data_IF_753585262994
#
_entry.id   IF_753585262994
#
_cell.length_a   1.000
_cell.length_b   1.000
_cell.length_c   1.000
_cell.angle_alpha   90.00
_cell.angle_beta   90.00
_cell.angle_gamma   90.00
#
_symmetry.space_group_name_H-M   'P 1'
#
loop_
_entity.id
_entity.type
_entity.pdbx_description
1 polymer ?
#
# COMPACT_ATOMS: atom_id res chain seq x y z
N UNK A 1 26.67 -35.66 1.93
CA UNK A 1 25.11 -35.55 1.61
C UNK A 1 24.35 -34.68 1.42
N UNK A 2 24.28 -33.93 2.51
CA UNK A 2 23.27 -32.56 3.36
C UNK A 2 24.64 -31.47 2.46
N UNK A 3 25.77 -31.40 3.30
CA UNK A 3 26.59 -30.27 2.42
C UNK A 3 27.05 -30.03 0.73
N UNK A 4 27.01 -31.41 0.37
CA UNK A 4 26.37 -31.53 -1.59
C UNK A 4 25.59 -30.40 -1.98
N UNK A 5 24.40 -30.80 -1.31
CA UNK A 5 22.95 -30.46 -1.66
C UNK A 5 22.64 -28.93 -1.54
N UNK A 6 23.35 -28.44 -0.35
CA UNK A 6 23.16 -27.18 -0.23
C UNK A 6 24.09 -26.44 -0.92
N UNK A 7 25.54 -27.00 -1.42
CA UNK A 7 25.95 -25.98 -2.19
C UNK A 7 25.17 -26.11 -3.95
N UNK A 8 25.07 -27.12 -4.03
CA UNK A 8 23.99 -27.24 -5.27
C UNK A 8 22.80 -26.28 -5.55
N UNK A 9 22.15 -26.12 -4.72
CA UNK A 9 20.64 -25.18 -4.46
C UNK A 9 21.19 -24.20 -4.90
N UNK A 10 22.62 -23.74 -3.80
CA UNK A 10 23.21 -21.87 -3.54
C UNK A 10 23.54 -21.79 -5.32
N UNK A 11 24.22 -22.85 -5.43
CA UNK A 11 25.21 -22.37 -6.78
C UNK A 11 23.70 -22.26 -7.86
N UNK A 12 22.63 -23.19 -8.16
CA UNK A 12 21.48 -23.17 -9.29
C UNK A 12 20.82 -21.76 -9.22
N UNK A 13 20.69 -21.51 -7.94
CA UNK A 13 19.47 -19.87 -7.33
C UNK A 13 20.65 -18.94 -8.01
N UNK A 14 22.32 -19.23 -7.91
CA UNK A 14 23.16 -17.58 -8.33
C UNK A 14 23.09 -18.05 -10.15
N UNK A 15 23.00 -19.17 -10.73
CA UNK A 15 23.56 -19.02 -12.45
C UNK A 15 22.15 -19.02 -12.92
N UNK A 16 20.87 -19.93 -12.57
CA UNK A 16 19.53 -19.88 -13.47
C UNK A 16 18.80 -19.55 -12.43
N UNK A 17 18.51 -18.80 -11.46
CA UNK A 17 17.41 -17.47 -11.22
C UNK A 17 17.86 -16.28 -10.71
N UNK A 18 19.24 -15.83 -11.46
CA UNK A 18 19.48 -14.28 -11.57
C UNK A 18 18.39 -13.64 -11.18
N UNK A 19 17.35 -13.27 -11.72
CA UNK A 19 16.11 -12.32 -11.50
C UNK A 19 15.50 -12.47 -9.84
N UNK A 20 15.75 -13.59 -8.99
CA UNK A 20 15.42 -13.48 -7.71
C UNK A 20 16.36 -12.53 -6.77
N UNK A 21 17.33 -12.91 -7.69
CA UNK A 21 18.75 -12.39 -7.16
C UNK A 21 18.82 -10.43 -7.66
N UNK A 22 17.87 -10.36 -8.10
CA UNK A 22 17.84 -8.58 -8.61
C UNK A 22 16.97 -7.93 -7.47
N UNK A 23 18.05 -6.84 -7.17
CA UNK A 23 17.25 -6.36 -6.39
C UNK A 23 16.00 -5.41 -7.21
N UNK A 24 14.94 -4.97 -6.40
CA UNK A 24 13.98 -4.49 -7.34
C UNK A 24 14.95 -3.05 -7.00
N UNK A 25 14.65 -2.82 -8.55
CA UNK A 25 15.32 -1.53 -8.75
C UNK A 25 13.89 -0.31 -9.06
N UNK A 26 13.73 0.95 -7.83
CA UNK A 26 12.74 2.04 -7.75
C UNK A 26 13.55 2.91 -8.03
N UNK A 27 12.64 3.90 -9.07
CA UNK A 27 13.18 5.02 -9.42
C UNK A 27 13.23 5.99 -8.26
N UNK A 28 14.39 6.81 -7.96
CA UNK A 28 14.40 7.57 -6.69
C UNK A 28 13.76 8.37 -6.42
N UNK A 29 12.96 8.67 -7.53
CA UNK A 29 11.59 9.87 -7.66
C UNK A 29 10.45 9.62 -7.63
N UNK A 30 10.38 8.26 -7.37
CA UNK A 30 9.13 7.36 -6.92
C UNK A 30 9.34 7.16 -5.38
N UNK A 31 10.58 7.14 -4.69
CA UNK A 31 11.27 6.92 -3.33
C UNK A 31 10.95 8.16 -2.49
N UNK A 32 11.05 9.10 -3.63
CA UNK A 32 10.80 11.14 -2.83
C UNK A 32 10.23 11.23 -3.43
N UNK A 33 8.87 11.39 -3.60
CA UNK A 33 7.81 12.19 -4.31
C UNK A 33 7.79 13.49 -4.08
N UNK A 34 7.36 14.53 -4.78
CA UNK A 34 7.06 15.70 -4.54
C UNK A 34 6.26 16.18 -3.76
N UNK A 35 5.35 15.47 -3.36
CA UNK A 35 4.19 15.60 -2.25
C UNK A 35 3.63 14.21 -2.03
N UNK A 36 2.58 14.85 -1.17
CA UNK A 36 1.95 13.30 -0.17
C UNK A 36 0.70 13.49 -0.27
N UNK A 37 -0.14 12.40 -0.36
CA UNK A 37 -1.60 12.40 -0.40
C UNK A 37 -1.89 11.88 0.79
N UNK A 38 -3.09 12.93 2.07
CA UNK A 38 -4.05 12.67 2.78
C UNK A 38 -5.27 12.36 2.57
N UNK A 39 -5.28 11.09 3.45
CA UNK A 39 -6.77 10.35 3.46
C UNK A 39 -6.95 10.36 4.87
N UNK A 40 -8.18 11.35 5.91
CA UNK A 40 -8.73 11.79 7.07
C UNK A 40 -9.76 10.49 7.11
N UNK A 41 -9.23 9.88 8.54
CA UNK A 41 -10.82 9.12 8.88
C UNK A 41 -11.22 10.37 9.67
N UNK A 42 -12.77 11.06 9.58
CA UNK A 42 -13.16 11.95 10.20
C UNK A 42 -13.98 11.76 11.35
N UNK A 43 -14.14 12.28 12.03
CA UNK A 43 -15.13 12.41 13.32
C UNK A 43 -16.37 11.54 12.50
N UNK A 44 -16.72 10.92 13.56
CA UNK A 44 -17.91 10.10 13.36
C UNK A 44 -18.18 8.47 12.34
N UNK A 45 -16.86 8.48 11.62
CA UNK A 45 -16.77 7.36 10.92
C UNK A 45 -16.85 5.90 11.31
N UNK A 46 -17.39 6.05 12.27
CA UNK A 46 -17.54 4.71 13.24
C UNK A 46 -19.32 4.22 13.24
N UNK A 47 -19.93 5.21 12.33
CA UNK A 47 -21.06 5.27 12.51
C UNK A 47 -21.91 4.95 11.18
N UNK A 48 -22.68 3.94 11.34
CA UNK A 48 -23.02 3.43 9.77
C UNK A 48 -23.59 4.11 8.80
N UNK A 49 -24.24 5.24 9.44
CA UNK A 49 -25.38 6.28 8.67
C UNK A 49 -24.35 7.20 8.08
N UNK A 50 -23.14 7.24 8.70
CA UNK A 50 -21.91 8.57 8.00
C UNK A 50 -21.38 7.81 6.97
N UNK A 51 -21.45 8.86 5.79
CA UNK A 51 -21.36 8.20 4.47
C UNK A 51 -20.27 8.46 4.24
N UNK A 52 -19.05 9.54 4.42
CA UNK A 52 -18.43 10.33 4.91
C UNK A 52 -17.19 9.93 5.80
N UNK A 53 -16.04 8.60 5.69
CA UNK A 53 -15.56 8.22 6.83
C UNK A 53 -13.98 8.71 6.07
N UNK A 54 -13.21 8.02 5.43
CA UNK A 54 -11.90 8.25 4.74
C UNK A 54 -12.22 9.19 4.00
N UNK A 55 -12.44 9.99 3.74
CA UNK A 55 -11.74 11.63 3.25
C UNK A 55 -10.34 12.10 2.31
N UNK A 56 -10.32 12.16 1.04
CA UNK A 56 -10.96 11.71 0.26
C UNK A 56 -11.80 9.76 -0.29
N UNK A 57 -12.73 9.47 -0.16
CA UNK A 57 -13.20 8.45 -0.65
C UNK A 57 -11.95 7.20 -1.16
N UNK A 58 -11.73 8.37 -2.23
CA UNK A 58 -11.15 7.57 -3.76
C UNK A 58 -10.12 9.26 -3.87
N UNK A 59 -8.50 7.97 -3.67
CA UNK A 59 -7.75 9.30 -3.96
C UNK A 59 -6.69 8.29 -6.02
N UNK A 60 -6.64 9.72 -6.21
CA UNK A 60 -5.79 8.71 -7.60
C UNK A 60 -4.63 9.45 -7.24
N UNK A 61 -3.24 8.36 -7.26
CA UNK A 61 -1.73 8.71 -6.95
C UNK A 61 -1.30 8.34 -8.03
N UNK A 62 0.04 9.28 -8.39
CA UNK A 62 0.62 9.22 -9.45
C UNK A 62 2.06 9.11 -8.94
N UNK A 63 3.01 7.70 -9.36
CA UNK A 63 4.37 7.43 -9.35
C UNK A 63 4.88 8.86 -9.54
N UNK A 64 6.01 9.25 -8.63
CA UNK A 64 6.42 10.23 -8.50
C UNK A 64 6.42 11.60 -8.07
N UNK A 65 4.69 11.95 -7.60
CA UNK A 65 4.27 13.07 -7.19
C UNK A 65 3.33 12.71 -5.99
N UNK A 66 2.83 12.13 -5.56
CA UNK A 66 1.66 12.04 -4.47
C UNK A 66 1.58 10.71 -4.26
N UNK A 67 2.77 9.56 -4.86
CA UNK A 67 2.27 8.13 -4.60
C UNK A 67 3.09 7.93 -2.96
N UNK A 68 2.88 8.82 -1.86
CA UNK A 68 3.41 8.51 -0.36
C UNK A 68 1.94 8.73 -0.29
N UNK A 69 0.90 7.94 0.76
CA UNK A 69 0.03 8.05 1.36
C UNK A 69 -0.09 8.27 2.42
N UNK A 70 -0.76 9.18 3.48
CA UNK A 70 -0.66 9.13 4.42
C UNK A 70 -2.35 9.14 5.14
N UNK A 71 -2.80 8.10 6.13
CA UNK A 71 -3.79 7.76 6.82
C UNK A 71 -3.69 8.56 8.10
N UNK A 72 -4.63 9.60 8.63
CA UNK A 72 -4.68 10.27 9.94
C UNK A 72 -6.24 9.79 10.26
N UNK A 73 -5.95 8.90 11.25
CA UNK A 73 -6.96 9.07 12.29
C UNK A 73 -7.50 10.29 13.11
N UNK A 74 -8.52 11.21 12.69
CA UNK A 74 -9.42 12.01 13.12
C UNK A 74 -10.67 11.73 13.97
N UNK A 75 -10.76 10.83 13.88
CA UNK A 75 -11.66 10.07 14.58
C UNK A 75 -11.62 10.02 15.97
N UNK A 76 -12.58 9.95 17.07
CA UNK A 76 -12.15 9.56 18.32
C UNK A 76 -12.41 7.79 18.69
N UNK A 77 -12.39 7.12 17.85
CA UNK A 77 -12.52 6.06 18.27
C UNK A 77 -11.12 5.17 17.24
N UNK A 78 -10.58 4.19 17.73
CA UNK A 78 -9.66 3.24 17.13
C UNK A 78 -10.13 2.53 15.66
N UNK A 79 -9.13 2.86 14.52
CA UNK A 79 -9.64 2.45 13.21
C UNK A 79 -8.93 1.36 11.80
N UNK A 80 -8.90 0.90 11.44
CA UNK A 80 -7.61 0.52 10.35
C UNK A 80 -7.93 0.53 9.08
N UNK A 81 -6.67 0.73 8.41
CA UNK A 81 -6.78 0.32 6.70
C UNK A 81 -6.14 -0.75 6.85
N UNK A 82 -7.39 -1.65 6.03
CA UNK A 82 -7.72 -3.16 6.07
C UNK A 82 -7.64 -3.56 3.89
N UNK A 83 -6.57 -3.88 3.17
CA UNK A 83 -7.17 -4.19 1.99
C UNK A 83 -8.15 -4.96 1.55
N UNK A 84 -9.29 -5.20 0.74
CA UNK A 84 -10.33 -6.19 0.51
C UNK A 84 -10.05 -7.56 0.38
N UNK A 85 -8.56 -7.23 -0.56
CA UNK A 85 -8.42 -8.36 -1.26
C UNK A 85 -6.77 -9.14 -0.66
N UNK A 86 -7.26 -10.34 -0.28
CA UNK A 86 -6.04 -10.94 0.13
C UNK A 86 -5.17 -11.51 -0.64
N UNK A 87 -5.22 -11.46 -2.11
CA UNK A 87 -3.86 -11.86 -3.08
C UNK A 87 -2.92 -10.73 -2.99
N UNK A 88 -1.63 -11.68 -2.33
CA UNK A 88 -0.33 -10.64 -2.46
C UNK A 88 0.15 -10.27 -3.52
N UNK A 89 -0.02 -10.66 -4.80
CA UNK A 89 0.45 -9.73 -5.72
C UNK A 89 -0.76 -8.22 -5.99
N UNK A 90 -1.34 -8.52 -5.48
CA UNK A 90 -2.56 -7.21 -5.68
C UNK A 90 -2.23 -6.34 -4.44
N UNK A 91 -2.07 -6.52 -3.37
CA UNK A 91 -1.18 -5.84 -1.94
C UNK A 91 -0.31 -5.77 -1.61
N UNK A 92 0.96 -6.58 -1.94
CA UNK A 92 2.01 -6.35 -1.85
C UNK A 92 2.84 -4.89 -3.20
N UNK A 93 3.47 -4.28 -2.62
CA UNK A 93 4.14 -3.14 -3.04
C UNK A 93 5.44 -3.45 -3.15
N UNK A 94 6.46 -3.80 -4.19
CA UNK A 94 8.13 -4.36 -4.19
C UNK A 94 8.84 -4.27 -3.87
N UNK A 95 8.52 -2.77 -3.11
CA UNK A 95 9.01 -1.95 -2.29
C UNK A 95 8.88 -1.81 -0.37
N UNK A 96 7.85 -1.28 -0.08
CA UNK A 96 7.10 -1.06 1.10
C UNK A 96 6.59 -2.60 1.81
N UNK A 97 6.46 -3.66 0.90
CA UNK A 97 5.85 -4.55 1.28
C UNK A 97 4.58 -4.78 1.07
N UNK A 98 3.60 -5.50 2.14
CA UNK A 98 2.18 -5.66 2.39
C UNK A 98 1.71 -4.54 2.64
N UNK A 99 0.54 -4.08 1.96
CA UNK A 99 -0.23 -3.14 2.09
C UNK A 99 -1.38 -3.11 2.95
N UNK A 100 -1.70 -2.29 4.41
CA UNK A 100 -2.43 -2.38 5.29
C UNK A 100 -1.92 -1.64 6.75
N UNK A 101 -2.78 -1.06 7.26
CA UNK A 101 -2.15 -0.40 8.60
C UNK A 101 -1.60 -1.70 9.28
N UNK A 102 -0.58 -1.87 10.62
CA UNK A 102 0.17 -2.82 11.18
C UNK A 102 -1.04 -2.38 13.05
N UNK A 103 -1.85 -3.15 12.60
CA UNK A 103 -2.75 -3.12 14.09
C UNK A 103 -3.82 -2.12 13.70
N UNK A 104 -4.38 -1.40 14.87
CA UNK A 104 -5.64 -0.36 14.88
C UNK A 104 -4.55 1.08 15.15
N UNK A 105 -5.38 2.18 14.28
CA UNK A 105 -4.68 3.64 14.70
C UNK A 105 -5.66 3.56 15.71
N UNK A 106 -5.14 4.23 16.56
CA UNK A 106 -5.75 5.26 17.79
C UNK A 106 -5.86 6.22 17.14
N UNK A 107 -6.83 7.02 18.08
CA UNK A 107 -7.04 8.42 18.19
C UNK A 107 -6.07 9.47 17.58
N UNK A 108 -5.91 10.14 16.45
CA UNK A 108 -4.45 10.97 16.22
C UNK A 108 -3.53 10.23 15.69
N UNK A 109 -3.39 8.74 15.49
CA UNK A 109 -2.64 7.83 14.87
C UNK A 109 -2.35 8.06 13.34
N UNK A 110 -1.22 8.05 12.90
CA UNK A 110 -1.35 7.50 11.48
C UNK A 110 -0.72 6.54 10.54
N UNK A 111 -0.94 6.12 9.64
CA UNK A 111 -0.64 5.48 8.98
C UNK A 111 0.10 5.33 7.14
N UNK A 112 1.37 5.65 7.44
CA UNK A 112 1.71 6.16 5.87
C UNK A 112 2.17 4.72 4.84
N UNK A 113 1.76 4.91 3.66
CA UNK A 113 2.36 4.00 3.07
C UNK A 113 3.16 4.38 0.99
N UNK A 114 3.54 3.74 0.87
CA UNK A 114 4.14 4.27 -0.49
C UNK A 114 4.22 3.54 -1.36
N UNK A 115 3.73 3.73 -2.19
CA UNK A 115 3.38 3.11 -3.43
C UNK A 115 4.20 2.97 -4.28
N UNK A 116 5.08 2.38 -5.02
CA UNK A 116 6.30 1.91 -5.87
C UNK A 116 5.90 1.25 -7.64
N UNK A 117 4.71 0.45 -7.12
CA UNK A 117 4.07 0.11 -8.49
C UNK A 117 3.06 0.45 -9.07
N UNK A 118 3.09 0.40 -10.65
CA UNK A 118 1.45 0.66 -11.34
C UNK A 118 1.88 0.01 -12.90
N UNK A 119 0.90 -0.32 -13.75
CA UNK A 119 0.92 -0.77 -14.55
C UNK A 119 1.04 0.36 -16.28
N UNK A 120 2.03 -0.64 -16.72
CA UNK A 120 2.35 0.62 -18.03
C UNK A 120 1.07 1.76 -18.34
N UNK A 121 0.37 1.39 -18.47
CA UNK A 121 -0.89 1.66 -19.06
C UNK A 121 -2.37 1.34 -18.29
N UNK A 122 -2.97 2.60 -17.68
CA UNK A 122 -3.89 2.29 -16.95
C UNK A 122 -3.76 2.65 -15.50
N UNK A 123 -4.60 2.48 -14.43
CA UNK A 123 -4.47 2.67 -12.95
C UNK A 123 -4.54 0.58 -12.02
N UNK A 124 -3.49 0.94 -11.50
CA UNK A 124 -3.95 -0.44 -10.30
C UNK A 124 -4.77 0.15 -9.00
N UNK A 125 -5.61 -0.64 -8.84
CA UNK A 125 -6.73 0.00 -8.19
C UNK A 125 -6.78 -1.22 -7.05
N UNK A 126 -6.51 -0.46 -5.49
CA UNK A 126 -6.86 -1.02 -4.44
C UNK A 126 -7.83 -0.72 -4.11
N UNK A 127 -8.61 -1.49 -3.49
CA UNK A 127 -9.97 -1.14 -2.17
C UNK A 127 -9.61 -1.61 -0.77
N UNK A 128 -10.06 -0.98 -0.18
CA UNK A 128 -10.30 -0.80 1.49
C UNK A 128 -10.98 -0.94 2.44
N UNK A 129 -10.82 -0.76 3.65
CA UNK A 129 -12.11 -1.13 4.65
C UNK A 129 -11.21 -1.13 5.93
N UNK A 130 -12.19 -0.39 6.79
CA UNK A 130 -11.89 -0.62 8.39
C UNK A 130 -12.30 -1.31 9.07
N UNK A 131 -11.58 -2.60 9.60
CA UNK A 131 -11.87 -4.05 10.01
C UNK A 131 -13.30 -3.70 10.93
N UNK A 132 -13.19 -3.22 11.85
CA UNK A 132 -14.22 -2.88 12.79
C UNK A 132 -15.44 -2.27 12.16
N UNK A 133 -15.13 -1.63 11.45
CA UNK A 133 -16.09 -0.51 10.65
C UNK A 133 -16.32 -0.81 9.61
N UNK A 134 -16.92 -1.85 8.59
CA UNK A 134 -16.90 -2.45 7.20
C UNK A 134 -17.89 -1.53 6.11
N UNK A 135 -18.81 -0.67 6.63
CA UNK A 135 -19.17 0.20 5.79
C UNK A 135 -18.23 1.43 5.72
N UNK A 136 -17.13 1.56 5.96
CA UNK A 136 -15.87 2.62 5.86
C UNK A 136 -15.25 1.99 4.61
N UNK A 137 -15.20 2.44 3.58
CA UNK A 137 -14.50 1.88 2.22
C UNK A 137 -13.90 3.14 1.65
N UNK A 138 -13.01 2.94 1.16
CA UNK A 138 -12.52 3.60 0.58
C UNK A 138 -11.32 2.62 -0.79
N UNK A 139 -10.62 3.47 -1.68
CA UNK A 139 -10.43 3.33 -3.05
C UNK A 139 -9.09 4.11 -3.58
N UNK A 140 -7.92 3.44 -3.91
CA UNK A 140 -7.07 4.04 -4.23
C UNK A 140 -6.73 3.44 -5.74
N UNK A 141 -6.38 4.57 -6.73
CA UNK A 141 -6.16 4.59 -7.97
C UNK A 141 -4.61 5.22 -7.89
N UNK A 142 -3.68 3.91 -8.12
CA UNK A 142 -2.26 4.33 -8.57
C UNK A 142 -1.91 4.39 -10.00
N UNK A 143 -1.46 5.37 -10.48
CA UNK A 143 -0.73 5.65 -12.18
C UNK A 143 0.51 5.71 -12.16
N UNK A 144 1.39 5.76 -13.42
CA UNK A 144 2.16 5.98 -13.70
C UNK A 144 2.10 8.02 -13.74
N UNK A 145 3.05 8.49 -13.66
CA UNK A 145 2.89 9.99 -13.89
C UNK A 145 3.34 10.00 -15.42
N UNK A 146 2.26 10.60 -16.15
CA UNK A 146 2.68 11.03 -17.67
C UNK A 146 3.03 12.50 -17.82
N UNK A 147 4.76 12.28 -17.51
CA UNK A 147 5.58 13.51 -17.86
C UNK A 147 6.79 12.61 -19.17
#
# INVERSE_FOLDING_TARGET
>A
MIVAMSVTISWYSMYWLPEENQKVFVDEHILHPDGETIVNIIMGSSVPEQKDNYMPKLIQVQLTIDNKVRWVNNDEIPHTVTPDSYDLDEISDPYSGEFGSIGVLMPGDEYEFLFTDAPPNGAKVITYHCHPHPWMKGTIEITKSRF
#
